data_IF_302357137742
#
_entry.id   IF_302357137742
#
_cell.length_a   1.000
_cell.length_b   1.000
_cell.length_c   1.000
_cell.angle_alpha   90.00
_cell.angle_beta   90.00
_cell.angle_gamma   90.00
#
_symmetry.space_group_name_H-M   'P 1'
#
loop_
_entity.id
_entity.type
_entity.pdbx_description
1 polymer ?
#
# COMPACT_ATOMS: atom_id res chain seq x y z
N UNK A 1 -5.34 -14.92 62.79
CA UNK A 1 -4.88 -13.33 62.19
C UNK A 1 -3.43 -13.57 61.72
N UNK A 2 -2.40 -14.51 62.39
CA UNK A 2 -0.65 -14.83 61.77
C UNK A 2 -1.11 -15.71 60.49
N UNK A 3 -2.06 -16.16 60.19
CA UNK A 3 -2.20 -17.25 59.06
C UNK A 3 -2.47 -16.55 57.82
N UNK A 4 -3.71 -15.57 58.19
CA UNK A 4 -3.80 -14.71 56.76
C UNK A 4 -2.76 -13.57 56.82
N UNK A 5 -1.75 -12.95 57.12
CA UNK A 5 -0.88 -11.91 56.95
C UNK A 5 0.02 -12.96 56.56
N UNK A 6 0.54 -14.15 56.94
CA UNK A 6 1.66 -14.77 56.06
C UNK A 6 0.90 -15.53 54.50
N UNK A 7 -0.43 -15.33 54.04
CA UNK A 7 -0.41 -15.98 53.01
C UNK A 7 -0.85 -14.85 52.22
N UNK A 8 -0.93 -13.73 52.19
CA UNK A 8 -0.98 -12.20 52.52
C UNK A 8 0.76 -11.48 51.72
N UNK A 9 1.00 -11.77 52.53
CA UNK A 9 3.00 -11.66 52.21
C UNK A 9 2.99 -12.71 51.32
N UNK A 10 3.30 -13.71 50.83
CA UNK A 10 3.58 -14.61 50.27
C UNK A 10 2.81 -14.47 48.66
N UNK A 11 1.33 -13.94 48.48
CA UNK A 11 0.75 -13.67 47.46
C UNK A 11 1.40 -12.16 47.16
N UNK A 12 1.78 -11.54 47.58
CA UNK A 12 2.48 -10.52 47.23
C UNK A 12 3.86 -10.63 46.76
N UNK A 13 4.48 -11.29 47.27
CA UNK A 13 6.13 -11.45 47.18
C UNK A 13 5.89 -12.68 45.43
N UNK A 14 5.05 -13.33 45.36
CA UNK A 14 4.73 -13.40 43.93
C UNK A 14 4.11 -12.86 42.75
N UNK A 15 3.18 -12.03 43.27
CA UNK A 15 2.95 -10.86 42.70
C UNK A 15 3.87 -10.28 41.85
N UNK A 16 4.85 -9.66 43.42
CA UNK A 16 5.80 -8.52 42.67
C UNK A 16 7.20 -9.56 41.82
N UNK A 17 6.92 -10.66 42.30
CA UNK A 17 7.91 -11.71 40.98
C UNK A 17 7.35 -11.62 39.68
N UNK A 18 6.47 -12.15 39.59
CA UNK A 18 5.41 -11.76 38.39
C UNK A 18 5.79 -10.57 37.76
N UNK A 19 5.62 -9.77 38.34
CA UNK A 19 5.40 -8.45 37.57
C UNK A 19 7.15 -8.05 37.59
N UNK A 20 8.13 -8.07 38.17
CA UNK A 20 9.36 -7.78 37.56
C UNK A 20 9.48 -8.63 36.57
N UNK A 21 9.40 -10.12 36.21
CA UNK A 21 9.09 -11.20 35.07
C UNK A 21 8.68 -10.11 34.19
N UNK A 22 7.55 -9.84 33.93
CA UNK A 22 6.90 -9.33 33.26
C UNK A 22 7.74 -8.19 32.56
N UNK A 23 8.09 -6.71 33.56
CA UNK A 23 8.79 -5.98 32.82
C UNK A 23 10.31 -5.99 33.11
N UNK A 24 10.88 -7.25 32.67
CA UNK A 24 12.59 -7.80 32.48
C UNK A 24 11.73 -8.22 30.47
N UNK A 25 10.77 -9.09 30.27
CA UNK A 25 10.52 -9.47 28.83
C UNK A 25 10.13 -8.05 28.45
N UNK A 26 9.27 -7.25 28.63
CA UNK A 26 8.60 -6.04 27.95
C UNK A 26 9.70 -5.10 27.84
N UNK A 27 10.84 -5.04 28.39
CA UNK A 27 12.19 -3.95 28.62
C UNK A 27 13.21 -4.39 27.36
N UNK A 28 13.37 -6.07 27.72
CA UNK A 28 14.01 -7.10 26.48
C UNK A 28 13.56 -6.84 24.98
N UNK A 29 12.39 -7.09 24.96
CA UNK A 29 11.18 -7.13 23.76
C UNK A 29 12.02 -5.75 23.08
N UNK A 30 11.76 -4.73 24.13
CA UNK A 30 11.34 -3.38 23.28
C UNK A 30 12.84 -3.33 22.89
N UNK A 31 14.01 -3.29 23.96
CA UNK A 31 15.26 -3.00 23.51
C UNK A 31 15.57 -3.05 22.02
N UNK A 32 15.21 -5.19 21.90
CA UNK A 32 15.77 -5.94 20.82
C UNK A 32 14.96 -5.02 19.42
N UNK A 33 13.78 -4.84 19.56
CA UNK A 33 12.80 -4.39 18.51
C UNK A 33 13.54 -2.83 18.22
N UNK A 34 13.77 -1.70 18.83
CA UNK A 34 14.67 -0.76 18.66
C UNK A 34 16.04 -0.74 17.77
N UNK A 35 16.73 -2.25 18.49
CA UNK A 35 18.05 -2.16 18.03
C UNK A 35 17.74 -2.63 16.76
N UNK A 36 16.68 -3.71 16.35
CA UNK A 36 16.40 -4.24 15.15
C UNK A 36 15.91 -3.15 13.90
N UNK A 37 15.05 -2.53 14.37
CA UNK A 37 14.75 -1.18 13.73
C UNK A 37 15.59 -0.21 13.45
N UNK A 38 16.84 -0.11 13.99
CA UNK A 38 17.70 1.07 13.72
C UNK A 38 19.23 0.28 12.57
N UNK A 39 18.69 -1.28 12.63
CA UNK A 39 19.48 -1.78 11.72
C UNK A 39 19.01 -2.14 10.13
N UNK A 40 17.83 -2.07 10.48
CA UNK A 40 16.84 -2.38 9.38
C UNK A 40 16.27 -0.35 8.78
N UNK A 41 16.47 0.47 9.19
CA UNK A 41 16.66 1.79 9.04
C UNK A 41 18.12 2.18 7.85
N UNK A 42 19.24 1.48 8.70
CA UNK A 42 20.55 1.15 8.39
C UNK A 42 20.48 1.19 6.56
N UNK A 43 19.93 -0.52 6.32
CA UNK A 43 19.76 -0.95 4.57
C UNK A 43 19.52 -0.13 4.27
N UNK A 44 17.81 0.23 4.79
CA UNK A 44 17.19 0.94 3.84
C UNK A 44 17.86 2.60 3.44
N UNK A 45 18.48 2.99 4.52
CA UNK A 45 19.28 4.39 3.57
C UNK A 45 20.33 4.06 3.09
N UNK A 46 20.62 2.81 3.27
CA UNK A 46 22.04 2.23 2.20
C UNK A 46 21.56 2.23 0.75
N UNK A 47 20.37 1.57 0.63
CA UNK A 47 19.71 1.42 -0.60
C UNK A 47 18.79 2.73 -0.89
N UNK A 48 18.85 3.98 -0.45
CA UNK A 48 18.18 5.10 -1.08
C UNK A 48 16.84 5.24 -0.45
N UNK A 49 16.36 4.35 0.20
CA UNK A 49 14.40 4.64 0.58
C UNK A 49 14.77 5.50 1.65
N UNK A 50 15.72 6.41 2.11
CA UNK A 50 15.55 6.69 3.57
C UNK A 50 15.69 8.54 3.12
N UNK A 51 14.40 8.93 2.89
CA UNK A 51 14.74 10.43 3.04
C UNK A 51 13.80 11.35 3.92
N UNK A 52 13.69 11.18 4.88
CA UNK A 52 12.46 12.04 6.06
C UNK A 52 12.19 13.96 5.21
N UNK A 53 10.70 13.81 5.18
CA UNK A 53 10.69 15.70 4.98
C UNK A 53 9.44 15.77 5.55
N UNK A 54 9.56 17.18 6.28
CA UNK A 54 9.17 17.60 7.23
C UNK A 54 7.96 17.96 6.43
N UNK A 55 6.64 17.78 7.40
CA UNK A 55 5.36 18.12 7.14
C UNK A 55 4.23 19.17 7.98
N UNK A 56 5.18 19.26 9.04
CA UNK A 56 4.68 20.55 10.28
C UNK A 56 5.63 19.76 11.93
N UNK A 57 4.75 19.23 12.26
CA UNK A 57 4.90 18.34 13.58
C UNK A 57 5.60 17.17 13.40
N UNK A 58 5.78 16.36 11.99
CA UNK A 58 6.21 15.21 11.91
C UNK A 58 6.66 15.32 10.45
N UNK A 59 7.25 14.18 9.99
CA UNK A 59 7.93 13.81 8.31
C UNK A 59 7.47 12.97 7.82
N UNK A 60 7.02 13.05 6.61
CA UNK A 60 7.17 12.04 5.40
C UNK A 60 8.28 11.43 5.04
N UNK A 61 8.27 10.35 4.53
CA UNK A 61 9.64 9.80 3.81
C UNK A 61 9.17 9.61 2.32
N UNK A 62 10.42 10.67 1.68
CA UNK A 62 10.18 10.68 0.14
C UNK A 62 10.85 10.10 -0.71
N UNK A 63 11.33 9.09 -0.64
CA UNK A 63 12.28 8.48 -1.70
C UNK A 63 12.29 8.73 -3.01
N UNK A 64 13.28 9.12 -3.41
CA UNK A 64 13.39 10.01 -5.24
C UNK A 64 14.55 8.93 -5.75
N UNK A 65 14.30 8.44 -6.93
CA UNK A 65 15.10 7.50 -7.67
C UNK A 65 15.03 8.03 -8.70
N UNK A 66 15.73 7.37 -10.53
CA UNK A 66 15.80 7.65 -11.48
C UNK A 66 16.91 9.21 -11.81
N UNK A 67 16.24 9.55 -12.79
CA UNK A 67 16.93 10.53 -13.06
C UNK A 67 16.60 12.03 -12.61
N UNK A 68 17.25 12.57 -12.23
CA UNK A 68 17.53 14.42 -11.43
C UNK A 68 17.00 14.94 -12.83
N UNK A 69 15.71 15.63 -12.40
CA UNK A 69 15.26 16.47 -13.51
C UNK A 69 14.96 15.30 -15.19
N UNK A 70 14.26 14.37 -14.35
CA UNK A 70 13.83 13.45 -15.70
C UNK A 70 12.59 14.52 -16.33
N UNK A 71 12.10 13.88 -17.56
CA UNK A 71 11.38 14.22 -18.46
C UNK A 71 9.64 14.67 -17.67
N UNK A 72 9.77 13.43 -17.04
CA UNK A 72 8.08 13.71 -16.01
C UNK A 72 9.09 13.33 -15.20
N UNK A 73 7.88 13.84 -13.94
CA UNK A 73 7.75 13.33 -12.33
C UNK A 73 6.84 12.24 -11.75
N UNK A 74 7.54 11.69 -11.66
CA UNK A 74 6.37 9.98 -11.57
C UNK A 74 5.94 10.10 -9.99
N UNK A 75 5.09 10.19 -9.37
CA UNK A 75 4.52 9.90 -8.16
C UNK A 75 3.89 8.90 -7.11
N UNK A 76 4.08 8.15 -6.89
CA UNK A 76 3.99 6.55 -6.91
C UNK A 76 3.06 7.01 -5.13
N UNK A 77 2.04 6.30 -5.70
CA UNK A 77 0.92 6.57 -4.38
C UNK A 77 0.67 4.66 -3.70
N UNK A 78 1.12 4.87 -2.63
CA UNK A 78 0.74 3.39 -2.23
C UNK A 78 -0.60 2.57 -1.81
N UNK A 79 -1.12 1.76 -1.76
CA UNK A 79 -2.60 0.61 -1.53
C UNK A 79 -2.69 1.45 -0.18
N UNK A 80 -3.81 0.44 0.62
CA UNK A 80 -3.90 0.85 1.80
C UNK A 80 -3.32 -0.52 2.31
N UNK A 81 -2.43 -0.43 3.75
CA UNK A 81 -1.63 -1.51 4.61
C UNK A 81 -0.31 -1.76 3.53
N UNK A 82 0.08 -0.95 2.80
CA UNK A 82 1.28 -1.68 1.39
C UNK A 82 2.09 -0.75 2.04
N UNK A 83 3.22 -1.06 3.25
CA UNK A 83 3.74 -0.03 3.53
C UNK A 83 5.36 -0.65 2.61
N UNK A 84 5.56 -1.56 2.13
CA UNK A 84 6.75 -1.93 0.94
C UNK A 84 6.06 -1.71 -0.11
N UNK A 85 5.06 -1.04 -0.42
CA UNK A 85 5.00 -0.60 -1.98
C UNK A 85 6.76 0.41 -2.71
N UNK A 86 7.12 1.05 -1.57
CA UNK A 86 8.26 1.63 -2.39
C UNK A 86 8.88 0.30 -2.72
N UNK A 87 9.62 -0.73 -2.14
CA UNK A 87 10.46 -1.69 -2.24
C UNK A 87 9.50 -2.62 -3.35
N UNK A 88 8.67 -3.22 -3.60
CA UNK A 88 7.53 -4.31 -4.19
C UNK A 88 7.57 -3.63 -5.86
N UNK A 89 6.97 -2.05 -5.82
CA UNK A 89 6.47 -1.55 -7.48
C UNK A 89 8.36 -1.20 -7.60
N UNK A 90 9.28 -1.26 -7.68
CA UNK A 90 10.36 -0.44 -7.91
C UNK A 90 11.22 -1.20 -9.31
N UNK A 91 10.72 -2.98 -8.96
CA UNK A 91 11.08 -3.56 -10.54
C UNK A 91 10.01 -3.32 -11.30
N UNK A 92 8.61 -2.65 -11.08
CA UNK A 92 8.47 -1.93 -12.25
C UNK A 92 8.53 -0.86 -12.88
N UNK A 93 9.14 0.20 -12.01
CA UNK A 93 9.54 1.46 -12.27
C UNK A 93 10.98 1.70 -12.67
N UNK A 94 11.85 0.33 -12.40
CA UNK A 94 12.97 0.49 -13.11
C UNK A 94 13.26 0.91 -14.62
N UNK A 95 11.91 0.75 -15.75
CA UNK A 95 12.30 0.83 -16.84
C UNK A 95 11.83 2.33 -16.85
N UNK A 96 11.10 2.92 -16.00
CA UNK A 96 10.85 4.76 -16.11
C UNK A 96 12.02 5.13 -15.91
N UNK A 97 12.26 4.49 -14.52
CA UNK A 97 13.74 5.39 -14.15
C UNK A 97 15.01 5.37 -14.60
N UNK A 98 14.83 5.32 -16.04
CA UNK A 98 16.33 5.99 -17.05
C UNK A 98 15.59 7.55 -17.80
N UNK A 99 14.95 8.08 -17.94
CA UNK A 99 14.63 8.99 -18.11
C UNK A 99 13.50 10.06 -17.11
N UNK A 100 12.98 9.52 -16.59
CA UNK A 100 11.89 10.08 -15.44
C UNK A 100 12.82 10.42 -13.87
N UNK A 101 12.16 11.41 -13.48
CA UNK A 101 11.88 11.18 -11.46
C UNK A 101 11.56 10.04 -11.22
N UNK A 102 11.43 9.58 -10.37
CA UNK A 102 10.24 8.14 -10.24
C UNK A 102 10.35 8.56 -8.44
N UNK A 103 9.54 9.28 -7.55
CA UNK A 103 9.14 9.51 -6.32
C UNK A 103 8.09 8.85 -5.23
N UNK A 104 8.07 8.42 -4.40
CA UNK A 104 7.90 7.21 -3.98
C UNK A 104 7.34 8.02 -2.30
N UNK A 105 6.33 8.06 -2.07
CA UNK A 105 5.50 9.09 -0.45
C UNK A 105 5.01 7.74 0.12
N UNK A 106 5.77 7.54 1.00
CA UNK A 106 5.13 6.24 2.35
C UNK A 106 4.54 7.83 3.45
N UNK A 107 2.87 7.07 3.61
CA UNK A 107 1.93 8.17 4.16
C UNK A 107 2.44 8.07 5.36
N UNK A 108 2.11 9.51 6.54
CA UNK A 108 1.99 8.80 7.91
C UNK A 108 1.63 7.34 8.55
N UNK A 109 2.93 6.80 9.21
CA UNK A 109 2.46 5.80 10.01
C UNK A 109 2.93 4.38 9.11
N UNK A 110 3.13 5.09 7.64
CA UNK A 110 3.85 3.48 6.42
C UNK A 110 5.38 3.97 6.69
N UNK A 111 5.35 2.86 6.13
CA UNK A 111 7.27 2.46 5.95
C UNK A 111 8.35 3.36 6.72
N UNK A 112 8.73 4.19 6.81
CA UNK A 112 9.89 5.24 6.92
C UNK A 112 9.29 6.41 7.25
N UNK A 113 8.04 6.77 7.02
CA UNK A 113 7.19 7.60 7.83
C UNK A 113 7.13 7.99 9.14
N UNK A 114 7.09 9.30 9.65
CA UNK A 114 6.46 9.44 11.60
C UNK A 114 5.15 8.68 11.60
N UNK A 115 5.00 8.67 12.58
CA UNK A 115 3.56 8.11 13.06
C UNK A 115 2.76 9.68 13.57
N UNK A 116 0.99 9.41 13.44
CA UNK A 116 0.44 10.78 13.86
C UNK A 116 -0.56 10.72 14.67
N UNK A 117 -0.85 11.22 15.45
CA UNK A 117 -2.49 11.04 15.80
C UNK A 117 -3.34 12.17 15.32
N UNK A 118 -3.59 12.58 14.32
CA UNK A 118 -4.29 12.87 13.25
C UNK A 118 -5.27 12.20 12.82
N UNK A 119 -6.39 12.86 12.59
CA UNK A 119 -7.42 12.19 11.36
C UNK A 119 -6.69 12.14 9.96
N UNK A 120 -6.86 10.69 9.96
CA UNK A 120 -5.97 10.38 8.38
C UNK A 120 -7.32 10.77 7.17
N UNK A 121 -8.19 11.62 7.16
CA UNK A 121 -9.06 12.29 5.90
C UNK A 121 -8.39 12.20 4.86
N UNK A 122 -9.30 12.10 3.54
CA UNK A 122 -8.18 12.51 2.35
C UNK A 122 -7.97 13.53 1.87
N UNK A 123 -8.51 14.64 2.55
CA UNK A 123 -8.01 15.95 2.05
C UNK A 123 -6.75 16.12 3.63
N UNK A 124 -6.61 15.48 4.50
CA UNK A 124 -5.41 15.46 5.02
C UNK A 124 -3.87 14.60 4.51
N UNK A 125 -4.75 13.94 3.96
CA UNK A 125 -3.77 12.66 3.54
C UNK A 125 -3.47 13.25 1.81
N UNK A 126 -4.12 14.50 1.40
CA UNK A 126 -3.37 14.74 0.07
C UNK A 126 -3.11 15.94 0.15
N UNK A 127 -3.25 16.87 0.98
CA UNK A 127 -2.49 18.35 2.05
C UNK A 127 -0.89 17.61 2.13
N UNK A 128 -1.27 16.63 2.80
CA UNK A 128 0.20 16.43 3.54
C UNK A 128 1.19 15.70 2.37
N UNK A 129 0.92 14.64 1.35
CA UNK A 129 1.57 14.85 -0.08
C UNK A 129 1.91 16.02 -1.20
N UNK A 130 1.12 17.02 -0.90
CA UNK A 130 1.75 18.21 -1.18
C UNK A 130 2.82 18.91 -0.48
N UNK A 131 2.75 18.94 0.43
CA UNK A 131 3.43 19.10 1.39
C UNK A 131 4.65 18.79 1.52
N UNK A 132 4.94 17.16 1.42
CA UNK A 132 6.26 16.53 0.99
C UNK A 132 6.56 16.72 -0.05
N UNK A 133 6.04 16.85 -0.93
CA UNK A 133 6.79 17.45 -2.16
C UNK A 133 7.35 18.13 -2.31
N UNK A 134 6.67 19.53 -1.83
CA UNK A 134 7.16 20.51 -2.17
C UNK A 134 8.58 21.14 -1.25
N UNK A 135 8.26 20.47 0.02
CA UNK A 135 9.42 20.53 0.81
C UNK A 135 11.00 19.68 0.31
N UNK A 136 10.59 18.79 -0.27
CA UNK A 136 11.43 17.69 -0.80
C UNK A 136 12.15 18.55 -1.96
N UNK A 137 11.61 19.22 -2.80
CA UNK A 137 12.23 20.09 -3.94
C UNK A 137 11.52 19.75 -4.92
N UNK A 138 10.08 18.44 -5.30
CA UNK A 138 10.13 17.85 -6.42
C UNK A 138 9.13 19.06 -6.69
N UNK A 139 8.78 19.36 -8.09
CA UNK A 139 8.23 20.20 -8.94
C UNK A 139 6.95 19.39 -9.20
N UNK A 140 6.06 20.22 -9.12
CA UNK A 140 4.84 20.00 -10.15
C UNK A 140 5.15 20.42 -11.76
N UNK A 141 4.53 20.30 -12.51
CA UNK A 141 3.25 19.19 -12.66
C UNK A 141 3.82 17.56 -12.66
N UNK A 142 2.84 16.48 -12.31
CA UNK A 142 3.00 15.52 -11.62
C UNK A 142 2.58 14.29 -12.32
N UNK A 143 3.30 13.20 -12.78
CA UNK A 143 2.47 11.94 -13.24
C UNK A 143 2.14 11.16 -11.88
N UNK A 144 0.74 11.07 -11.79
CA UNK A 144 0.49 10.36 -10.43
C UNK A 144 0.37 8.65 -10.75
N UNK A 145 0.68 7.76 -10.43
CA UNK A 145 0.49 6.49 -10.06
C UNK A 145 0.10 6.08 -8.83
N UNK A 146 -0.96 6.08 -8.84
CA UNK A 146 -1.90 4.98 -7.62
C UNK A 146 -1.93 3.90 -7.69
N UNK A 147 -2.01 3.13 -6.43
CA UNK A 147 -2.70 1.67 -6.83
C UNK A 147 -3.92 1.56 -5.61
N UNK A 148 -4.37 1.22 -5.83
CA UNK A 148 -5.99 1.01 -4.81
C UNK A 148 -6.01 1.81 -4.48
N UNK A 149 -6.36 2.02 -3.03
CA UNK A 149 -6.79 3.27 -2.16
C UNK A 149 -6.31 4.46 -2.39
N UNK A 150 -5.01 4.05 -3.33
CA UNK A 150 -4.13 5.41 -3.59
C UNK A 150 -4.80 6.45 -5.28
N UNK A 151 -5.77 5.60 -5.53
CA UNK A 151 -6.46 6.01 -6.45
C UNK A 151 -7.29 6.98 -6.50
N UNK A 152 -8.45 6.63 -4.92
CA UNK A 152 -9.20 7.45 -4.62
C UNK A 152 -8.62 9.00 -4.63
N UNK A 153 -7.10 8.61 -3.53
CA UNK A 153 -6.34 10.26 -3.33
C UNK A 153 -5.79 10.87 -4.25
N UNK A 154 -5.65 9.98 -5.32
CA UNK A 154 -5.71 10.61 -7.11
C UNK A 154 -6.32 11.09 -7.58
N UNK A 155 -7.87 10.57 -7.98
CA UNK A 155 -8.93 11.00 -8.26
C UNK A 155 -9.56 12.54 -7.48
N UNK A 156 -9.12 12.54 -6.05
CA UNK A 156 -9.59 13.31 -5.39
C UNK A 156 -8.69 14.75 -5.28
N UNK A 157 -7.32 14.56 -5.53
CA UNK A 157 -6.45 15.31 -5.82
C UNK A 157 -6.08 16.20 -6.95
N UNK A 158 -6.59 15.22 -8.36
CA UNK A 158 -6.81 15.81 -9.38
C UNK A 158 -8.15 16.50 -9.96
N UNK A 159 -9.18 16.40 -9.17
CA UNK A 159 -10.00 17.40 -8.87
C UNK A 159 -10.13 18.42 -8.09
N UNK A 160 -9.62 18.91 -7.33
CA UNK A 160 -9.25 20.15 -6.42
C UNK A 160 -7.85 20.53 -6.97
N UNK A 161 -6.85 20.11 -7.71
CA UNK A 161 -5.36 20.64 -8.26
C UNK A 161 -5.25 20.23 -9.21
N UNK A 162 -6.12 20.45 -10.44
CA UNK A 162 -5.58 19.76 -11.67
C UNK A 162 -3.98 20.38 -12.32
N UNK A 163 -4.27 21.61 -12.03
CA UNK A 163 -3.06 22.57 -12.47
C UNK A 163 -1.78 21.67 -12.29
N UNK A 164 -1.41 20.72 -11.36
CA UNK A 164 -0.64 20.31 -10.35
C UNK A 164 -0.60 18.61 -10.98
N UNK A 165 -1.02 18.35 -11.84
CA UNK A 165 -0.79 16.98 -12.66
C UNK A 165 -1.24 17.16 -13.96
N UNK A 166 -0.06 16.19 -14.22
CA UNK A 166 0.05 16.13 -15.70
C UNK A 166 -0.83 14.67 -16.25
N UNK A 167 -0.81 13.96 -15.35
CA UNK A 167 -1.11 12.42 -16.17
C UNK A 167 -1.47 11.92 -14.83
N UNK A 168 -2.20 10.66 -14.59
CA UNK A 168 -2.23 9.63 -13.88
C UNK A 168 -2.65 8.29 -14.43
N UNK A 169 -1.90 7.68 -14.02
CA UNK A 169 -1.95 6.28 -14.41
C UNK A 169 -2.36 5.43 -13.52
N UNK A 170 -3.39 5.14 -12.85
CA UNK A 170 -3.68 3.88 -12.34
C UNK A 170 -3.67 2.54 -12.31
N UNK A 171 -2.73 2.07 -11.31
CA UNK A 171 -2.63 0.53 -11.02
C UNK A 171 -3.56 -0.05 -10.79
N UNK A 172 -4.62 -1.06 -11.51
CA UNK A 172 -5.57 -1.50 -10.56
C UNK A 172 -6.29 -0.68 -9.13
N UNK A 173 -6.48 0.55 -9.30
CA UNK A 173 -6.80 1.60 -8.51
C UNK A 173 -8.16 1.04 -8.06
N UNK A 174 -8.83 1.49 -6.45
CA UNK A 174 -9.99 1.21 -6.22
C UNK A 174 -11.20 2.37 -7.12
N UNK A 175 -11.75 1.51 -7.80
CA UNK A 175 -13.14 1.70 -8.82
C UNK A 175 -14.30 2.39 -7.73
N UNK A 176 -14.09 4.02 -7.32
CA UNK A 176 -15.25 4.54 -6.68
C UNK A 176 -16.67 4.42 -7.55
N UNK A 177 -17.48 4.54 -6.57
CA UNK A 177 -19.24 4.11 -6.76
C UNK A 177 -19.87 5.29 -5.92
N UNK A 178 -21.01 5.34 -6.06
CA UNK A 178 -21.82 6.22 -5.01
C UNK A 178 -22.57 5.24 -3.69
N UNK A 179 -22.24 3.30 -3.98
CA UNK A 179 -22.89 2.99 -3.07
C UNK A 179 -21.52 2.55 -1.95
N UNK A 180 -20.14 3.02 -2.36
CA UNK A 180 -19.13 2.93 -1.32
C UNK A 180 -19.23 3.53 -0.05
N UNK A 181 -18.68 2.77 1.11
CA UNK A 181 -18.49 2.82 2.55
C UNK A 181 -19.85 3.03 3.27
N UNK A 182 -20.73 1.78 2.78
CA UNK A 182 -21.82 1.51 3.33
C UNK A 182 -21.60 0.81 4.62
N UNK A 183 -20.72 0.40 4.64
CA UNK A 183 -19.94 -0.67 5.74
C UNK A 183 -18.99 0.14 6.39
N UNK A 184 -19.50 0.21 8.03
CA UNK A 184 -18.64 0.95 8.61
C UNK A 184 -17.45 -0.36 9.26
N UNK A 185 -16.56 0.36 9.69
CA UNK A 185 -15.02 -0.61 10.18
C UNK A 185 -15.04 -0.23 11.36
N UNK A 186 -15.54 -0.35 12.39
CA UNK A 186 -15.23 -0.34 13.84
C UNK A 186 -14.01 -0.52 14.18
N UNK A 187 -13.15 0.83 13.96
CA UNK A 187 -11.56 0.60 15.16
C UNK A 187 -12.11 0.59 16.63
N UNK A 188 -11.93 -0.97 17.18
CA UNK A 188 -12.03 -1.34 18.44
C UNK A 188 -11.30 -1.31 19.48
N UNK A 189 -10.95 -1.21 21.00
CA UNK A 189 -9.71 -1.26 21.93
C UNK A 189 -9.04 -2.24 21.06
N UNK A 190 -9.22 -3.74 20.85
CA UNK A 190 -8.41 -4.61 20.59
C UNK A 190 -7.17 -3.54 19.11
N UNK A 191 -7.76 -3.39 18.69
CA UNK A 191 -6.88 -2.30 17.30
C UNK A 191 -5.58 -1.84 18.72
N UNK A 192 -6.45 -0.53 19.28
CA UNK A 192 -5.42 0.08 19.86
C UNK A 192 -4.17 -0.72 20.71
N UNK A 193 -5.00 -1.57 21.29
CA UNK A 193 -4.24 -2.22 22.20
C UNK A 193 -3.18 -2.89 21.32
N UNK A 194 -3.26 -3.66 20.04
CA UNK A 194 -2.34 -4.42 19.12
C UNK A 194 -0.94 -3.55 18.31
N UNK A 195 -2.02 -2.16 18.12
CA UNK A 195 -0.66 -1.04 17.84
C UNK A 195 0.33 -0.86 19.33
N UNK A 196 -0.26 -0.59 20.44
CA UNK A 196 0.66 -0.49 21.46
C UNK A 196 1.42 -1.26 21.87
N UNK A 197 1.05 -3.02 21.58
CA UNK A 197 2.08 -3.90 21.53
C UNK A 197 2.98 -4.46 21.06
N UNK A 198 2.57 -3.59 19.43
CA UNK A 198 3.24 -3.73 18.00
C UNK A 198 4.52 -2.54 18.58
N UNK A 199 4.20 -1.37 19.75
CA UNK A 199 5.30 -0.28 19.90
C UNK A 199 6.29 -0.62 20.92
N UNK A 200 5.63 -1.64 21.61
CA UNK A 200 6.92 -2.49 22.54
C UNK A 200 7.67 -3.61 21.70
N UNK A 201 7.88 -3.60 20.29
CA UNK A 201 7.95 -4.91 19.96
C UNK A 201 7.48 -6.02 19.73
N UNK A 202 6.48 -6.27 20.17
CA UNK A 202 5.91 -7.51 20.06
C UNK A 202 5.28 -8.09 18.58
N UNK A 203 5.56 -6.76 17.74
CA UNK A 203 4.52 -7.41 16.84
C UNK A 203 5.46 -7.87 15.80
N UNK A 204 6.94 -8.07 16.07
CA UNK A 204 8.17 -8.96 15.27
C UNK A 204 8.06 -10.47 15.75
N UNK A 205 6.88 -10.94 16.68
CA UNK A 205 6.72 -12.07 16.97
C UNK A 205 5.21 -13.11 16.59
N UNK A 206 4.31 -11.64 16.07
CA UNK A 206 2.96 -11.80 15.63
C UNK A 206 2.91 -11.96 14.44
N UNK A 207 4.07 -11.08 13.65
CA UNK A 207 4.38 -11.43 12.35
C UNK A 207 5.80 -12.32 11.81
N UNK A 208 5.24 -13.13 11.45
CA UNK A 208 6.16 -14.63 11.00
C UNK A 208 6.89 -13.85 9.41
N UNK A 209 8.10 -14.27 9.23
CA UNK A 209 8.29 -14.25 7.60
C UNK A 209 7.45 -14.66 6.76
N UNK A 210 6.98 -15.80 6.84
CA UNK A 210 5.75 -16.89 6.32
C UNK A 210 4.57 -15.72 5.87
N UNK A 211 4.34 -14.16 6.63
CA UNK A 211 3.12 -13.89 6.50
C UNK A 211 3.14 -12.91 5.74
N UNK A 212 4.29 -12.36 4.87
CA UNK A 212 4.75 -11.59 3.80
C UNK A 212 5.28 -12.42 2.20
N UNK A 213 4.44 -12.17 1.36
CA UNK A 213 5.24 -13.43 0.18
C UNK A 213 5.54 -12.10 -1.03
N UNK A 214 6.50 -12.51 -1.94
CA UNK A 214 7.04 -11.52 -2.42
C UNK A 214 7.44 -13.32 -3.78
N UNK A 215 6.72 -12.49 -4.56
CA UNK A 215 6.61 -12.72 -5.95
C UNK A 215 8.05 -13.41 -6.29
N UNK A 216 8.63 -14.75 -7.27
CA UNK A 216 9.92 -15.19 -8.02
C UNK A 216 10.70 -14.07 -8.06
N UNK A 217 11.52 -13.71 -7.77
CA UNK A 217 12.75 -12.30 -8.32
C UNK A 217 12.96 -11.52 -7.25
N UNK A 218 12.55 -11.52 -6.41
CA UNK A 218 12.95 -10.51 -5.21
C UNK A 218 13.90 -10.87 -4.66
N UNK A 219 14.74 -10.31 -4.25
CA UNK A 219 16.33 -10.79 -3.57
C UNK A 219 16.48 -11.09 -2.16
N UNK A 220 16.79 -11.53 -1.37
CA UNK A 220 16.55 -11.67 -0.19
C UNK A 220 17.25 -10.50 0.26
N UNK A 221 17.55 -9.40 0.39
CA UNK A 221 17.67 -8.39 0.21
C UNK A 221 16.50 -7.90 0.59
N UNK A 222 15.59 -7.00 -0.81
CA UNK A 222 14.63 -6.57 -1.11
C UNK A 222 13.95 -7.34 -0.02
N UNK A 223 13.41 -8.58 0.15
CA UNK A 223 12.66 -9.43 1.18
C UNK A 223 12.99 -8.66 2.51
N UNK A 224 14.03 -8.56 2.97
CA UNK A 224 14.19 -8.02 4.27
C UNK A 224 14.31 -6.65 4.44
N UNK A 225 14.12 -5.67 3.00
CA UNK A 225 13.64 -4.29 3.03
C UNK A 225 12.41 -4.29 3.35
N UNK A 226 11.44 -5.00 2.61
CA UNK A 226 9.89 -4.75 2.71
C UNK A 226 9.02 -5.60 3.73
N UNK A 227 9.75 -6.76 4.22
CA UNK A 227 9.62 -6.96 5.83
C UNK A 227 9.82 -5.68 6.80
N UNK A 228 10.79 -5.02 6.75
CA UNK A 228 11.08 -3.99 7.61
C UNK A 228 10.41 -2.72 7.92
N UNK A 229 9.80 -2.85 6.13
CA UNK A 229 8.99 -1.41 5.96
C UNK A 229 7.34 -1.70 6.53
N UNK A 230 6.70 -2.97 6.45
CA UNK A 230 5.68 -3.16 7.20
C UNK A 230 5.79 -3.73 8.45
N UNK A 231 6.48 -4.22 9.21
CA UNK A 231 7.47 -4.20 10.49
C UNK A 231 6.48 -3.07 11.90
N UNK A 232 7.34 -2.09 10.72
CA UNK A 232 7.58 -0.63 11.00
C UNK A 232 6.10 0.04 11.09
N UNK A 233 5.06 -0.27 10.55
CA UNK A 233 4.09 0.00 10.22
C UNK A 233 3.08 -0.64 11.24
N UNK A 234 3.04 -1.42 12.12
CA UNK A 234 2.43 -2.24 12.36
C UNK A 234 2.21 -1.57 13.65
N UNK A 235 3.19 -0.50 14.64
CA UNK A 235 3.07 0.19 15.37
C UNK A 235 2.57 1.20 15.32
N UNK A 236 1.79 1.59 14.11
CA UNK A 236 0.99 3.00 13.64
C UNK A 236 -0.59 3.37 14.18
N UNK A 237 -0.35 4.43 15.09
CA UNK A 237 -1.82 5.05 15.12
C UNK A 237 -2.37 5.68 13.73
N UNK A 238 -1.58 6.15 12.82
CA UNK A 238 -2.16 6.84 11.78
C UNK A 238 -2.40 6.31 10.69
N UNK A 239 -2.40 4.52 10.40
CA UNK A 239 -2.77 3.44 9.75
C UNK A 239 -3.71 3.36 10.40
N UNK A 240 -4.34 3.03 11.29
CA UNK A 240 -5.29 2.90 12.49
C UNK A 240 -6.72 4.16 12.25
N UNK A 241 -5.91 4.96 12.28
CA UNK A 241 -6.94 6.29 11.81
C UNK A 241 -7.59 6.12 10.11
N UNK A 242 -6.59 5.59 9.20
CA UNK A 242 -7.09 5.71 7.84
C UNK A 242 -7.98 4.66 7.61
N UNK A 243 -8.10 3.76 8.74
CA UNK A 243 -8.65 2.19 8.23
C UNK A 243 -9.92 2.94 8.88
N UNK A 244 -9.96 3.55 9.91
CA UNK A 244 -11.24 4.34 10.71
C UNK A 244 -12.46 4.91 9.44
N UNK A 245 -11.08 5.82 8.93
CA UNK A 245 -11.47 6.86 8.08
C UNK A 245 -12.03 6.63 6.52
N UNK A 246 -11.48 5.10 6.56
CA UNK A 246 -11.92 4.17 5.00
C UNK A 246 -12.64 4.81 3.91
N UNK A 247 -14.26 4.39 4.65
CA UNK A 247 -15.23 4.42 3.72
C UNK A 247 -15.24 6.15 3.76
N UNK A 248 -15.22 6.60 4.81
CA UNK A 248 -15.71 8.29 4.57
C UNK A 248 -14.26 8.97 3.94
N UNK A 249 -13.23 8.56 2.97
CA UNK A 249 -12.63 8.86 2.07
C UNK A 249 -13.01 8.60 0.95
N UNK A 250 -13.63 7.22 0.62
CA UNK A 250 -14.12 6.72 -0.56
C UNK A 250 -14.87 7.25 -1.14
N UNK A 251 -16.28 7.82 0.07
CA UNK A 251 -17.21 8.68 -0.34
C UNK A 251 -16.98 10.07 -0.58
N UNK A 252 -15.73 10.70 -0.13
CA UNK A 252 -15.52 12.32 -0.11
C UNK A 252 -14.52 12.01 -1.29
N UNK A 253 -13.86 11.03 -1.89
CA UNK A 253 -13.30 10.90 -3.19
C UNK A 253 -14.46 11.05 -4.38
N UNK A 254 -15.26 9.95 -4.08
CA UNK A 254 -16.38 10.23 -4.70
C UNK A 254 -17.16 11.38 -5.57
N UNK A 255 -17.73 11.66 -4.36
CA UNK A 255 -18.63 13.17 -4.23
C UNK A 255 -17.70 14.36 -5.07
N UNK A 256 -16.73 14.64 -4.71
CA UNK A 256 -15.50 15.45 -4.54
C UNK A 256 -14.59 15.31 -6.20
N UNK A 257 -15.04 13.96 -7.23
CA UNK A 257 -14.17 14.09 -8.72
C UNK A 257 -15.07 15.29 -9.47
N UNK A 258 -14.38 16.00 -10.23
CA UNK A 258 -14.72 16.78 -11.16
C UNK A 258 -14.72 16.55 -12.12
N UNK A 259 -14.97 15.91 -13.34
CA UNK A 259 -14.90 15.54 -14.86
C UNK A 259 -13.49 16.50 -14.98
N UNK A 260 -12.80 16.22 -15.72
CA UNK A 260 -11.15 17.46 -16.45
C UNK A 260 -10.85 16.39 -17.27
N UNK A 261 -9.62 17.11 -18.62
CA UNK A 261 -9.10 16.26 -19.69
C UNK A 261 -7.82 15.94 -19.50
N UNK A 262 -7.27 15.93 -18.08
CA UNK A 262 -5.93 15.71 -17.54
C UNK A 262 -5.81 14.20 -17.98
N UNK A 263 -4.69 13.61 -18.46
CA UNK A 263 -5.24 12.42 -18.98
C UNK A 263 -4.61 11.11 -18.17
N UNK A 264 -5.46 10.26 -18.32
CA UNK A 264 -5.28 9.67 -17.62
C UNK A 264 -5.49 7.75 -18.00
N UNK A 265 -4.54 7.03 -17.56
CA UNK A 265 -4.12 5.17 -18.11
C UNK A 265 -5.03 4.41 -17.01
N UNK A 266 -6.32 3.92 -17.17
CA UNK A 266 -6.64 2.72 -16.01
C UNK A 266 -6.03 1.36 -16.43
N UNK A 267 -5.28 0.55 -15.61
CA UNK A 267 -4.25 -0.45 -16.24
C UNK A 267 -5.55 -1.72 -14.88
N UNK A 268 -6.65 -1.99 -15.32
CA UNK A 268 -7.44 -3.28 -14.94
C UNK A 268 -7.28 -4.63 -15.08
N UNK A 269 -6.54 -4.61 -13.70
CA UNK A 269 -5.61 -6.43 -13.48
C UNK A 269 -6.76 -7.14 -12.73
N UNK A 270 -7.42 -7.25 -11.58
CA UNK A 270 -8.38 -7.72 -10.80
C UNK A 270 -9.57 -8.50 -11.56
N UNK A 271 -10.18 -7.31 -12.53
CA UNK A 271 -11.06 -7.75 -13.96
C UNK A 271 -10.59 -7.66 -14.86
N UNK A 272 -9.61 -7.61 -15.29
CA UNK A 272 -8.58 -7.48 -16.72
C UNK A 272 -8.55 -8.45 -17.40
N UNK A 273 -9.61 -9.95 -17.51
CA UNK A 273 -9.34 -10.74 -18.28
C UNK A 273 -10.70 -11.03 -19.47
N UNK A 274 -9.80 -11.36 -20.55
CA UNK A 274 -10.66 -10.97 -21.70
C UNK A 274 -11.58 -12.44 -21.92
N UNK A 275 -11.07 -13.36 -21.61
CA UNK A 275 -11.24 -14.73 -21.97
C UNK A 275 -10.82 -15.67 -21.14
N UNK A 276 -11.77 -17.05 -21.40
CA UNK A 276 -11.40 -18.28 -20.70
C UNK A 276 -10.47 -18.50 -20.26
N UNK A 277 -9.25 -18.77 -21.68
CA UNK A 277 -7.75 -19.14 -21.80
C UNK A 277 -7.06 -18.51 -20.79
N UNK A 278 -7.46 -16.88 -20.99
CA UNK A 278 -6.35 -16.28 -20.11
C UNK A 278 -6.60 -16.28 -18.82
N UNK A 279 -7.95 -16.23 -17.96
CA UNK A 279 -8.44 -17.05 -16.90
C UNK A 279 -7.41 -18.20 -16.03
N UNK A 280 -7.35 -18.86 -17.07
CA UNK A 280 -7.07 -20.12 -16.72
C UNK A 280 -5.49 -19.96 -16.83
N UNK A 281 -4.73 -19.77 -17.68
CA UNK A 281 -3.35 -19.61 -18.04
C UNK A 281 -2.64 -18.72 -16.48
N UNK A 282 -3.51 -17.16 -16.33
CA UNK A 282 -3.33 -16.71 -14.90
C UNK A 282 -3.42 -17.29 -13.97
N UNK A 283 -4.47 -18.51 -13.43
CA UNK A 283 -4.71 -19.17 -12.65
C UNK A 283 -3.57 -20.00 -12.26
N UNK A 284 -3.12 -20.72 -13.58
CA UNK A 284 -1.50 -21.15 -13.65
C UNK A 284 -0.62 -20.63 -13.11
N UNK A 285 0.02 -19.49 -13.59
CA UNK A 285 1.21 -18.77 -13.27
C UNK A 285 1.25 -18.50 -12.06
N UNK A 286 -0.32 -18.23 -10.96
CA UNK A 286 -0.52 -17.37 -9.81
C UNK A 286 -0.20 -18.54 -8.96
N UNK A 287 -0.72 -19.90 -9.29
CA UNK A 287 -0.41 -21.32 -8.59
C UNK A 287 1.27 -20.98 -8.04
N UNK A 288 2.27 -21.13 -9.76
CA UNK A 288 3.30 -21.44 -9.92
C UNK A 288 3.95 -20.53 -9.47
N UNK A 289 3.98 -19.43 -8.90
CA UNK A 289 4.37 -18.13 -7.76
C UNK A 289 4.57 -18.05 -6.32
N UNK A 290 3.24 -18.95 -5.76
CA UNK A 290 2.69 -18.91 -4.30
C UNK A 290 3.09 -20.43 -3.86
N UNK A 291 3.45 -21.51 -4.92
CA UNK A 291 3.57 -23.15 -4.81
C UNK A 291 4.76 -22.97 -3.56
N UNK A 292 5.68 -22.15 -3.59
CA UNK A 292 6.83 -21.99 -2.32
C UNK A 292 6.29 -21.79 -0.63
N UNK A 293 4.79 -21.60 -0.61
CA UNK A 293 4.65 -21.52 0.63
C UNK A 293 3.50 -21.82 1.14
N UNK A 294 3.88 -23.29 1.78
CA UNK A 294 2.58 -24.30 1.61
C UNK A 294 1.49 -24.17 2.75
N UNK A 295 1.41 -23.17 2.94
CA UNK A 295 0.33 -22.76 4.37
C UNK A 295 -0.87 -21.72 3.14
N UNK A 296 -0.68 -21.49 1.88
CA UNK A 296 -1.16 -20.06 1.28
C UNK A 296 -2.55 -21.10 0.94
N UNK A 297 -3.52 -20.11 1.22
CA UNK A 297 -4.92 -21.31 1.05
C UNK A 297 -5.95 -20.39 0.17
N UNK A 298 -5.36 -18.93 -0.86
CA UNK A 298 -5.73 -18.45 -1.51
C UNK A 298 -5.84 -18.62 -2.83
N UNK A 299 -5.21 -19.89 -2.67
CA UNK A 299 -4.61 -20.31 -4.27
C UNK A 299 -5.49 -21.81 -3.86
N UNK A 300 -6.36 -21.67 -5.43
CA UNK A 300 -7.09 -23.33 -5.35
C UNK A 300 -7.94 -23.10 -7.48
N UNK A 301 -6.76 -22.77 -7.87
CA UNK A 301 -7.59 -22.72 -9.16
C UNK A 301 -7.18 -23.87 -9.77
N UNK A 302 -6.47 -25.06 -8.99
CA UNK A 302 -5.98 -26.35 -9.22
C UNK A 302 -7.31 -27.35 -9.15
N UNK A 303 -8.52 -26.91 -8.43
CA UNK A 303 -9.55 -27.74 -7.80
C UNK A 303 -10.27 -27.35 -9.04
N UNK A 304 -10.19 -26.64 -10.03
CA UNK A 304 -11.74 -25.80 -10.84
C UNK A 304 -10.53 -26.36 -12.39
N UNK A 305 -9.71 -27.04 -12.59
CA UNK A 305 -8.68 -27.30 -13.60
C UNK A 305 -9.63 -28.52 -14.40
N UNK A 306 -10.12 -27.80 -15.95
CA UNK A 306 -10.99 -29.06 -16.42
C UNK A 306 -12.68 -28.40 -15.95
N UNK A 307 -12.87 -27.70 -15.48
CA UNK A 307 -14.24 -26.74 -15.27
C UNK A 307 -14.44 -25.26 -15.96
N UNK A 308 -14.69 -25.90 -17.22
CA UNK A 308 -15.29 -24.68 -17.99
C UNK A 308 -16.26 -23.59 -17.63
N UNK A 309 -17.08 -24.44 -17.32
CA UNK A 309 -18.27 -23.40 -16.56
C UNK A 309 -18.24 -22.88 -15.33
N UNK A 310 -17.12 -23.06 -14.36
CA UNK A 310 -16.49 -22.11 -13.93
C UNK A 310 -15.87 -20.83 -13.96
N UNK A 311 -15.16 -21.06 -15.18
CA UNK A 311 -14.08 -19.81 -16.03
C UNK A 311 -15.12 -18.83 -16.81
N UNK A 312 -16.13 -19.49 -17.39
CA UNK A 312 -16.80 -18.93 -18.22
C UNK A 312 -17.95 -17.64 -16.88
N UNK A 313 -18.33 -18.51 -15.68
CA UNK A 313 -18.98 -17.49 -14.76
C UNK A 313 -18.17 -16.66 -13.91
N UNK A 314 -16.44 -16.86 -14.09
CA UNK A 314 -15.93 -15.88 -13.46
C UNK A 314 -15.67 -15.13 -14.97
N UNK A 315 -15.40 -15.38 -15.79
CA UNK A 315 -15.64 -14.15 -16.79
C UNK A 315 -16.68 -13.40 -16.81
N UNK A 316 -18.07 -13.94 -17.01
CA UNK A 316 -19.21 -12.81 -16.70
C UNK A 316 -19.06 -12.37 -15.76
N UNK A 317 -18.80 -12.06 -14.30
CA UNK A 317 -18.67 -11.63 -13.60
C UNK A 317 -17.49 -10.75 -13.58
N UNK A 318 -16.44 -10.87 -14.20
CA UNK A 318 -15.05 -9.73 -14.64
C UNK A 318 -16.27 -8.78 -15.41
N UNK A 319 -16.60 -9.27 -16.99
CA UNK A 319 -17.32 -8.09 -17.17
C UNK A 319 -18.40 -7.19 -16.67
N UNK A 320 -19.27 -7.88 -16.23
CA UNK A 320 -20.23 -7.32 -15.04
C UNK A 320 -19.86 -6.27 -14.46
N UNK A 321 -18.69 -6.70 -13.80
CA UNK A 321 -18.24 -5.62 -12.79
C UNK A 321 -17.09 -4.21 -13.53
N UNK A 322 -16.82 -5.07 -14.34
CA UNK A 322 -16.57 -3.71 -15.23
C UNK A 322 -17.28 -2.58 -16.04
N UNK A 323 -18.48 -3.51 -16.52
CA UNK A 323 -19.54 -2.69 -17.04
C UNK A 323 -20.40 -1.48 -16.01
N UNK A 324 -20.26 -2.63 -14.39
CA UNK A 324 -21.08 -1.63 -13.68
C UNK A 324 -20.67 -0.95 -12.69
N UNK A 325 -19.04 -1.25 -12.45
CA UNK A 325 -18.41 -0.21 -11.37
C UNK A 325 -17.27 0.43 -12.24
N UNK A 326 -16.40 0.32 -12.87
CA UNK A 326 -15.50 0.48 -13.63
C UNK A 326 -15.61 1.77 -15.03
N UNK A 327 -16.62 1.40 -15.72
CA UNK A 327 -16.54 2.15 -16.90
C UNK A 327 -17.76 3.36 -16.47
N UNK A 328 -18.79 3.22 -15.36
CA UNK A 328 -19.07 4.53 -14.36
C UNK A 328 -18.03 5.17 -13.71
N UNK A 329 -17.08 4.94 -13.25
CA UNK A 329 -15.97 5.61 -12.35
C UNK A 329 -15.46 6.44 -13.68
N UNK A 330 -14.86 5.54 -14.67
CA UNK A 330 -13.91 6.71 -15.49
C UNK A 330 -14.16 7.39 -16.48
N UNK A 331 -15.80 7.34 -16.76
CA UNK A 331 -16.59 8.08 -17.20
C UNK A 331 -16.58 9.62 -16.69
N UNK A 332 -17.43 9.32 -15.11
CA UNK A 332 -17.10 10.27 -14.13
C UNK A 332 -15.65 10.83 -14.54
N UNK A 333 -15.00 10.26 -14.21
CA UNK A 333 -13.50 10.78 -14.37
C UNK A 333 -13.11 11.98 -15.54
N UNK A 334 -13.48 11.31 -16.41
CA UNK A 334 -13.41 11.87 -18.14
C UNK A 334 -12.00 11.94 -18.22
N UNK A 335 -11.54 11.72 -19.62
CA UNK A 335 -9.88 11.42 -20.45
C UNK A 335 -9.66 10.34 -19.85
N UNK A 336 -9.86 9.21 -19.75
CA UNK A 336 -9.64 8.14 -19.19
C UNK A 336 -9.64 6.95 -20.56
N UNK A 337 -8.33 6.21 -20.53
CA UNK A 337 -7.83 5.16 -21.49
C UNK A 337 -8.12 3.87 -20.64
N UNK A 338 -8.61 2.61 -20.91
CA UNK A 338 -8.68 1.30 -20.36
C UNK A 338 -7.96 0.30 -20.74
N UNK A 339 -6.99 -0.13 -20.53
CA UNK A 339 -6.04 -1.59 -20.77
C UNK A 339 -6.53 -2.50 -19.66
N UNK A 340 -6.54 -3.54 -20.40
CA UNK A 340 -6.65 -4.76 -19.66
C UNK A 340 -5.78 -5.42 -19.20
N UNK A 341 -4.67 -6.04 -18.43
CA UNK A 341 -3.81 -6.64 -17.73
C UNK A 341 -4.03 -7.73 -17.14
N UNK A 342 -4.64 -9.13 -17.30
CA UNK A 342 -4.80 -9.99 -16.24
C UNK A 342 -4.16 -10.17 -15.37
N UNK A 343 -4.44 -10.37 -13.82
CA UNK A 343 -3.50 -10.80 -12.78
C UNK A 343 -4.03 -10.63 -11.65
N UNK A 344 -4.05 -10.27 -10.65
CA UNK A 344 -4.44 -9.84 -9.20
C UNK A 344 -4.11 -8.76 -8.72
N UNK A 345 -5.02 -8.00 -7.88
CA UNK A 345 -4.78 -6.57 -7.32
C UNK A 345 -3.26 -5.40 -7.36
N UNK A 346 -2.17 -6.91 -6.97
CA UNK A 346 -0.60 -6.09 -6.92
C UNK A 346 -0.12 -6.80 -8.72
N UNK A 347 -0.65 -5.98 -9.09
CA UNK A 347 -0.08 -6.62 -10.83
C UNK A 347 1.21 -5.92 -11.32
N UNK A 348 1.60 -4.57 -10.55
CA UNK A 348 2.80 -4.24 -10.80
C UNK A 348 4.12 -5.04 -10.41
N UNK A 349 3.83 -6.10 -9.16
CA UNK A 349 4.55 -7.33 -8.52
C UNK A 349 5.05 -8.26 -9.90
N UNK A 350 3.64 -8.53 -10.07
CA UNK A 350 3.64 -10.12 -10.55
C UNK A 350 3.72 -9.75 -12.20
N UNK A 351 3.91 -8.67 -12.41
CA UNK A 351 3.87 -8.40 -14.05
C UNK A 351 4.63 -7.15 -14.10
N UNK A 352 5.75 -6.95 -13.63
CA UNK A 352 6.32 -5.56 -13.60
C UNK A 352 6.93 -5.24 -14.92
N UNK A 353 7.38 -5.82 -15.91
CA UNK A 353 8.01 -5.68 -17.29
C UNK A 353 6.96 -5.38 -18.23
N UNK A 354 5.56 -5.94 -18.16
CA UNK A 354 4.20 -5.66 -18.86
C UNK A 354 3.71 -4.49 -18.62
N UNK A 355 3.58 -4.38 -16.78
CA UNK A 355 3.15 -3.08 -16.49
C UNK A 355 3.74 -1.69 -16.79
N UNK A 356 4.89 -2.00 -16.78
CA UNK A 356 6.28 -0.90 -16.56
C UNK A 356 6.15 -0.41 -17.86
N UNK A 357 6.10 -1.29 -19.36
CA UNK A 357 5.86 -0.46 -20.16
C UNK A 357 4.63 -0.61 -21.43
N UNK A 358 3.75 -0.53 -20.50
CA UNK A 358 2.24 -0.13 -20.65
C UNK A 358 2.43 1.35 -19.84
N UNK A 359 2.40 1.60 -18.74
CA UNK A 359 3.40 2.96 -18.26
C UNK A 359 3.95 4.14 -19.02
N UNK A 360 4.64 3.44 -19.49
CA UNK A 360 6.09 4.25 -20.00
C UNK A 360 5.56 4.38 -21.80
N UNK A 361 4.91 3.34 -22.29
CA UNK A 361 3.87 3.83 -23.22
C UNK A 361 3.15 5.07 -23.49
N UNK A 362 2.44 5.10 -22.27
CA UNK A 362 1.63 6.47 -22.13
C UNK A 362 1.67 7.09 -22.34
N UNK A 363 3.38 7.57 -21.00
CA UNK A 363 4.05 8.69 -20.41
C UNK A 363 4.80 9.20 -21.40
N UNK A 364 5.29 9.02 -22.22
CA UNK A 364 5.70 8.88 -23.85
C UNK A 364 4.77 9.49 -24.37
N UNK A 365 3.70 9.19 -24.74
CA UNK A 365 2.56 9.55 -25.91
C UNK A 365 2.05 11.40 -25.36
N UNK A 366 2.48 11.48 -24.31
CA UNK A 366 2.15 12.63 -23.24
C UNK A 366 2.77 14.31 -24.00
N UNK A 367 1.98 15.19 -24.57
CA UNK A 367 2.68 16.07 -25.01
C UNK A 367 3.43 16.76 -24.29
N UNK A 368 5.07 16.87 -24.45
CA UNK A 368 6.19 17.59 -23.59
C UNK A 368 5.69 19.37 -23.94
N UNK A 369 4.96 20.15 -23.22
CA UNK A 369 4.73 21.47 -23.35
C UNK A 369 6.17 22.27 -22.71
#
# INVERSE_FOLDING_TARGET
MKKKAKTTKIIRSVLLAVLAVLFVIVSGTYIFHKIKTAQEIKLLKANGYYNPVSVGDYSLNVAIFGKQNGEHTIVSLAGLGMADYSVTERRMTACLEKENTVVFIDRAGYGLSDDTDNEMTIDYIVEDYRKALNNAGVKAPYVLMPHSIGGAYASYWVSKYPDEIEAIVFLDGTQLSDDMGLEEIEIGFGNKAEVFLAKLGFGRYMLRKECFLYPNGFTEEEQNMGDALNLMSMDSYACLSENDFHNQNLMDAWNGIITNDVPKLYVCASWGFQNVDELIENSKWLNNQIVKNNNDTRLRPTEYEGNEYYFDTMLAQCEDARNTKLTPYLEKMGNCELVLLGGDHAIYEQRPEECGNIVLEFINGLDVD
#
